data_IF_262298821210
#
_entry.id   IF_262298821210
#
_cell.length_a   1.000
_cell.length_b   1.000
_cell.length_c   1.000
_cell.angle_alpha   90.00
_cell.angle_beta   90.00
_cell.angle_gamma   90.00
#
_symmetry.space_group_name_H-M   'P 1'
#
loop_
_entity.id
_entity.type
_entity.pdbx_description
1 polymer ?
#
# COMPACT_ATOMS: atom_id res chain seq x y z
N UNK A 1 -19.59 -0.16 -21.87
CA UNK A 1 -19.17 0.97 -20.92
C UNK A 1 -18.90 1.14 -19.51
N UNK A 2 -17.56 0.59 -18.92
CA UNK A 2 -17.59 0.25 -17.67
C UNK A 2 -16.34 0.99 -17.12
N UNK A 3 -15.79 2.15 -17.37
CA UNK A 3 -15.21 3.39 -17.40
C UNK A 3 -15.23 3.21 -15.36
N UNK A 4 -16.14 3.00 -14.64
CA UNK A 4 -16.07 3.52 -13.34
C UNK A 4 -15.29 2.17 -12.27
N UNK A 5 -15.52 0.82 -12.68
CA UNK A 5 -15.00 -0.06 -12.31
C UNK A 5 -13.33 -0.60 -12.72
N UNK A 6 -13.18 0.20 -14.10
CA UNK A 6 -11.54 0.01 -14.58
C UNK A 6 -11.49 0.45 -14.07
N UNK A 7 -10.95 2.29 -13.32
CA UNK A 7 -10.54 2.65 -12.64
C UNK A 7 -10.69 2.33 -11.07
N UNK A 8 -11.77 2.05 -10.24
CA UNK A 8 -11.77 1.38 -8.86
C UNK A 8 -10.52 -0.19 -9.22
N UNK A 9 -10.65 -0.74 -10.19
CA UNK A 9 -9.73 -1.99 -9.78
C UNK A 9 -8.33 -1.42 -10.33
N UNK A 10 -8.05 -0.49 -11.15
CA UNK A 10 -7.00 0.19 -11.45
C UNK A 10 -6.10 1.06 -9.61
N UNK A 11 -7.20 1.31 -9.11
CA UNK A 11 -6.76 2.35 -8.00
C UNK A 11 -6.26 1.15 -6.97
N UNK A 12 -7.21 -0.15 -6.53
CA UNK A 12 -6.55 -0.97 -5.85
C UNK A 12 -5.37 -1.49 -6.52
N UNK A 13 -4.76 -1.84 -7.14
CA UNK A 13 -4.09 -2.46 -8.32
C UNK A 13 -2.79 -1.54 -7.96
N UNK A 14 -2.88 -0.07 -8.03
CA UNK A 14 -1.76 0.75 -7.66
C UNK A 14 -1.63 0.85 -6.03
N UNK A 15 -2.44 0.52 -5.25
CA UNK A 15 -2.20 0.30 -3.88
C UNK A 15 -1.39 -0.74 -3.43
N UNK A 16 -1.69 -2.16 -4.28
CA UNK A 16 -0.85 -3.22 -4.18
C UNK A 16 0.34 -3.02 -4.61
N UNK A 17 0.63 -2.47 -5.45
CA UNK A 17 1.52 -2.01 -6.34
C UNK A 17 2.83 -1.30 -5.10
N UNK A 18 2.20 -0.14 -4.50
CA UNK A 18 2.83 0.58 -3.92
C UNK A 18 3.54 -0.13 -2.79
N UNK A 19 2.43 -0.82 -2.16
CA UNK A 19 3.04 -1.63 -0.80
C UNK A 19 3.91 -3.33 -1.00
N UNK A 20 3.53 -3.67 -2.54
CA UNK A 20 4.29 -4.62 -3.07
C UNK A 20 5.68 -3.84 -3.00
N UNK A 21 5.84 -2.60 -3.87
CA UNK A 21 7.33 -2.21 -3.83
C UNK A 21 8.41 -2.03 -2.35
N UNK A 22 7.48 -1.64 -1.57
CA UNK A 22 7.96 -1.38 0.11
C UNK A 22 7.84 -2.78 0.39
N UNK A 23 7.39 -3.78 0.28
CA UNK A 23 7.45 -4.87 0.85
C UNK A 23 9.18 -5.54 0.28
N UNK A 24 8.86 -5.69 -1.06
CA UNK A 24 10.19 -6.20 -1.70
C UNK A 24 11.44 -4.99 -0.88
N UNK A 25 11.49 -4.16 -1.24
CA UNK A 25 12.42 -2.96 -0.51
C UNK A 25 12.94 -3.50 0.76
N UNK A 26 11.76 -3.59 1.68
CA UNK A 26 12.12 -3.91 3.17
C UNK A 26 12.41 -6.04 3.50
N UNK A 27 12.48 -6.57 2.81
CA UNK A 27 12.98 -7.93 2.48
C UNK A 27 14.36 -7.84 2.07
N UNK A 28 14.20 -7.13 1.05
CA UNK A 28 15.64 -7.13 0.71
C UNK A 28 16.64 -6.81 1.64
N UNK A 29 16.78 -5.56 2.25
CA UNK A 29 17.60 -4.67 3.20
C UNK A 29 17.18 -5.65 4.79
N UNK A 30 16.59 -6.88 4.69
CA UNK A 30 16.74 -7.74 5.62
C UNK A 30 17.53 -9.12 5.19
N UNK A 31 17.06 -9.07 3.91
CA UNK A 31 18.73 -10.29 3.26
C UNK A 31 19.87 -9.42 3.36
N UNK A 32 19.91 -8.64 3.25
CA UNK A 32 21.24 -8.48 2.83
C UNK A 32 22.05 -7.65 4.47
N UNK A 33 21.24 -7.74 4.89
CA UNK A 33 21.53 -7.16 6.27
C UNK A 33 22.55 -7.76 6.86
N UNK A 34 23.98 -7.48 7.58
CA UNK A 34 24.76 -8.26 8.15
C UNK A 34 23.99 -8.66 9.12
N UNK A 35 24.60 -10.63 10.10
CA UNK A 35 24.13 -10.91 11.19
C UNK A 35 23.93 -10.12 12.21
N UNK A 36 22.78 -10.03 12.70
CA UNK A 36 22.34 -8.88 13.53
C UNK A 36 22.39 -9.60 15.10
N UNK A 37 23.15 -8.63 15.61
CA UNK A 37 23.13 -8.58 17.49
C UNK A 37 21.96 -8.84 17.80
N UNK A 38 20.94 -10.15 18.27
CA UNK A 38 19.70 -10.06 18.65
C UNK A 38 19.81 -8.52 20.00
N UNK A 39 18.20 -8.07 19.61
CA UNK A 39 17.75 -7.14 20.55
C UNK A 39 18.76 -5.83 20.39
N UNK A 40 20.20 -5.72 20.31
CA UNK A 40 21.13 -4.68 20.64
C UNK A 40 20.86 -4.08 19.11
N UNK A 41 20.54 -4.50 18.18
CA UNK A 41 20.19 -4.52 16.57
C UNK A 41 18.76 -3.40 16.41
N UNK A 42 19.05 -2.03 16.91
CA UNK A 42 17.70 -1.13 16.77
C UNK A 42 17.47 -1.22 15.18
N UNK A 43 18.49 -0.92 14.24
CA UNK A 43 17.73 -0.69 12.96
C UNK A 43 17.31 -2.34 12.33
N UNK A 44 17.96 -3.26 12.65
CA UNK A 44 16.99 -4.62 12.45
C UNK A 44 15.79 -4.78 13.13
N UNK A 45 15.95 -4.29 14.27
CA UNK A 45 15.00 -4.53 15.09
C UNK A 45 13.21 -3.40 13.87
N UNK A 46 13.90 -2.38 14.15
CA UNK A 46 12.78 -1.44 13.42
C UNK A 46 12.45 -2.07 12.01
N UNK A 47 13.37 -2.38 11.06
CA UNK A 47 13.25 -3.62 9.96
C UNK A 47 11.80 -4.59 10.15
N UNK A 48 12.19 -5.29 11.05
CA UNK A 48 11.30 -6.53 11.39
C UNK A 48 10.07 -5.86 12.06
N UNK A 49 9.81 -4.46 12.89
CA UNK A 49 8.20 -3.73 12.81
C UNK A 49 8.12 -3.41 12.16
N UNK A 50 8.37 -2.90 10.52
CA UNK A 50 8.00 -1.99 9.57
C UNK A 50 7.45 -2.90 8.86
N UNK A 51 8.25 -4.33 8.34
CA UNK A 51 7.89 -5.57 7.68
C UNK A 51 6.46 -5.57 8.54
N UNK A 52 6.35 -6.11 9.88
CA UNK A 52 4.91 -6.52 10.41
C UNK A 52 3.73 -5.90 9.91
N UNK A 53 4.31 -4.08 10.54
CA UNK A 53 3.30 -3.02 9.95
C UNK A 53 2.85 -3.14 8.25
N UNK A 54 3.66 -3.73 7.76
CA UNK A 54 3.24 -3.90 6.02
C UNK A 54 2.83 -5.40 6.05
N UNK A 55 2.93 -5.88 6.37
CA UNK A 55 1.84 -7.34 6.19
C UNK A 55 0.36 -6.81 6.58
N UNK A 56 0.69 -6.37 7.94
CA UNK A 56 -0.95 -5.67 8.27
C UNK A 56 -1.74 -5.20 7.41
N UNK A 57 -0.99 -3.96 7.24
CA UNK A 57 -1.18 -3.34 5.86
C UNK A 57 -2.47 -3.87 4.62
N UNK A 58 -1.39 -5.02 4.26
CA UNK A 58 -1.60 -5.41 2.77
C UNK A 58 -2.89 -6.89 3.29
N UNK A 59 -2.55 -6.90 4.58
CA UNK A 59 -4.18 -7.79 5.20
C UNK A 59 -5.47 -7.26 5.46
N UNK A 60 -5.36 -5.59 5.75
CA UNK A 60 -6.26 -4.36 5.72
C UNK A 60 -6.65 -4.40 4.20
N UNK A 61 -5.89 -3.86 3.14
CA UNK A 61 -5.84 -3.97 2.00
C UNK A 61 -6.80 -5.05 1.06
N UNK A 62 -6.68 -6.43 1.33
CA UNK A 62 -7.03 -7.30 0.90
C UNK A 62 -9.10 -7.30 1.58
N UNK A 63 -8.78 -7.19 2.87
CA UNK A 63 -10.27 -7.25 3.73
C UNK A 63 -10.85 -5.84 3.03
N UNK A 64 -9.94 -5.10 2.83
CA UNK A 64 -10.71 -3.09 2.44
C UNK A 64 -11.23 -3.64 1.19
N UNK A 65 -10.86 -3.97 -0.38
CA UNK A 65 -10.82 -4.53 -1.13
C UNK A 65 -11.76 -5.73 -1.56
N UNK A 66 -12.21 -6.88 -0.52
CA UNK A 66 -13.13 -7.92 -0.60
C UNK A 66 -14.55 -6.70 -0.66
N UNK A 67 -14.44 -6.33 0.93
CA UNK A 67 -15.59 -5.75 1.15
C UNK A 67 -16.18 -4.50 0.34
N UNK A 68 -15.87 -4.05 -0.43
CA UNK A 68 -16.02 -3.03 -1.61
C UNK A 68 -16.49 -3.50 -2.52
N UNK A 69 -16.05 -4.95 -3.11
CA UNK A 69 -17.24 -5.48 -4.09
C UNK A 69 -18.18 -5.85 -3.87
N UNK A 70 -18.87 -5.52 -2.43
CA UNK A 70 -20.44 -5.63 -2.16
C UNK A 70 -20.62 -4.07 -1.72
N UNK A 71 -20.11 -3.49 -1.96
CA UNK A 71 -20.56 -1.94 -1.25
C UNK A 71 -20.61 -0.64 -2.58
N UNK A 72 -21.58 0.21 -2.27
CA UNK A 72 -22.32 0.88 -2.95
C UNK A 72 -21.52 1.96 -3.54
N UNK A 73 -20.70 2.40 -3.35
CA UNK A 73 -19.67 3.29 -3.18
C UNK A 73 -17.94 3.15 -2.61
N UNK A 74 -17.56 2.33 -3.88
CA UNK A 74 -16.00 1.64 -3.87
C UNK A 74 -15.38 2.62 -3.73
N UNK A 75 -15.12 3.96 -4.49
CA UNK A 75 -14.84 5.18 -4.41
C UNK A 75 -14.40 5.71 -3.15
N UNK A 76 -15.46 6.04 -2.26
CA UNK A 76 -15.47 6.55 -1.06
C UNK A 76 -14.60 5.68 0.15
N UNK A 77 -14.47 4.24 -0.48
CA UNK A 77 -13.91 2.99 0.51
C UNK A 77 -12.49 2.82 -0.03
N UNK A 78 -12.12 3.77 -1.16
CA UNK A 78 -10.48 3.35 -1.59
C UNK A 78 -9.96 4.73 -0.68
N UNK A 79 -10.74 5.43 -0.97
CA UNK A 79 -10.32 7.05 -0.29
C UNK A 79 -10.00 6.75 1.77
N UNK A 80 -11.52 5.89 2.17
CA UNK A 80 -11.22 5.77 3.43
C UNK A 80 -10.05 5.27 3.66
N UNK A 81 -9.65 4.20 2.82
CA UNK A 81 -8.23 3.27 3.16
C UNK A 81 -7.38 4.25 3.06
N UNK A 82 -7.15 4.90 1.73
CA UNK A 82 -5.63 5.83 1.99
C UNK A 82 -5.49 6.44 3.10
N UNK A 83 -6.73 7.07 3.71
CA UNK A 83 -6.74 7.95 4.99
C UNK A 83 -6.39 7.81 6.03
N UNK A 84 -6.82 6.09 6.53
CA UNK A 84 -6.54 4.96 7.21
C UNK A 84 -5.08 4.28 7.50
N UNK A 85 -4.24 4.97 6.20
CA UNK A 85 -3.12 3.95 5.88
C UNK A 85 -2.09 4.74 6.65
N UNK A 86 -1.47 4.50 7.74
CA UNK A 86 -0.54 5.63 8.50
C UNK A 86 0.98 4.50 7.68
N UNK A 87 0.76 3.71 7.05
CA UNK A 87 2.49 3.30 6.39
C UNK A 87 2.99 3.90 4.94
N UNK A 88 2.48 5.01 4.46
CA UNK A 88 2.53 6.11 3.58
C UNK A 88 2.73 6.95 4.26
N UNK A 89 3.99 7.81 3.50
CA UNK A 89 4.36 9.37 3.93
C UNK A 89 3.29 10.20 2.67
N UNK A 90 2.66 11.38 3.23
CA UNK A 90 2.10 11.98 2.70
C UNK A 90 1.70 12.78 1.54
N UNK A 91 3.25 12.27 0.48
CA UNK A 91 2.72 12.42 -0.97
C UNK A 91 2.40 11.11 -1.43
N UNK A 92 2.70 10.22 -1.13
CA UNK A 92 2.12 8.86 -1.85
C UNK A 92 0.98 8.47 -1.46
N UNK A 93 0.60 9.06 -0.37
CA UNK A 93 -1.22 9.05 -0.13
C UNK A 93 -1.60 9.87 -0.56
N UNK A 94 -1.26 11.20 -1.04
CA UNK A 94 -2.00 11.90 -2.08
C UNK A 94 -1.76 12.03 -3.79
N UNK A 95 -0.44 10.99 -4.31
CA UNK A 95 -0.59 10.06 -5.79
C UNK A 95 -1.94 9.45 -5.38
N UNK A 96 -1.89 8.78 -4.61
CA UNK A 96 -2.77 7.20 -5.01
C UNK A 96 -4.16 7.98 -4.52
N UNK A 97 -4.36 8.91 -3.87
CA UNK A 97 -6.09 9.84 -3.91
C UNK A 97 -6.38 10.35 -5.25
N UNK A 98 -5.23 11.18 -6.16
CA UNK A 98 -5.24 11.65 -7.33
C UNK A 98 -5.33 10.54 -8.68
N UNK A 99 -5.23 9.07 -8.14
CA UNK A 99 -5.43 7.90 -8.67
C UNK A 99 -6.56 7.70 -9.04
N UNK A 100 -7.17 7.79 -7.54
CA UNK A 100 -8.81 6.78 -7.73
C UNK A 100 -9.58 8.21 -7.89
N UNK A 101 -9.69 9.71 -8.00
CA UNK A 101 -9.99 10.30 -8.43
C UNK A 101 -10.28 10.74 -10.16
N UNK A 102 -9.05 10.57 -10.55
CA UNK A 102 -8.49 11.43 -11.78
C UNK A 102 -8.13 9.95 -12.03
N UNK A 103 -8.44 9.49 -13.16
CA UNK A 103 -7.99 8.26 -14.12
C UNK A 103 -6.23 8.60 -14.49
N UNK A 104 -5.77 7.61 -14.57
CA UNK A 104 -4.21 7.75 -14.39
C UNK A 104 -3.61 8.35 -15.55
N UNK A 105 -2.76 9.38 -15.40
CA UNK A 105 -2.12 10.10 -16.60
C UNK A 105 -0.87 8.97 -15.99
N UNK A 106 -0.64 8.17 -16.81
CA UNK A 106 0.80 7.49 -17.28
C UNK A 106 2.03 8.65 -17.47
N UNK A 107 2.90 9.12 -15.98
CA UNK A 107 4.30 9.79 -16.33
C UNK A 107 5.05 8.76 -16.84
N UNK A 108 5.19 8.35 -17.94
CA UNK A 108 6.38 7.89 -18.45
C UNK A 108 7.79 8.73 -17.63
N UNK A 109 8.01 7.81 -17.74
CA UNK A 109 9.97 7.95 -17.01
C UNK A 109 10.36 8.52 -18.15
#
# INVERSE_FOLDING_TARGET
MDAPLDRQRAAWDAIRACLGSERDRILEEIRAYPTPIPRCDQQFNYLLERRERLFQELARLDDAERSSAVAKDVAARIEEFIDSMHYLDDGARLRLKSASTEGFVKSEL
#
